data_IF_313809469063
#
_entry.id   IF_313809469063
#
_cell.length_a   1.000
_cell.length_b   1.000
_cell.length_c   1.000
_cell.angle_alpha   90.00
_cell.angle_beta   90.00
_cell.angle_gamma   90.00
#
_symmetry.space_group_name_H-M   'P 1'
#
loop_
_entity.id
_entity.type
_entity.pdbx_description
1 polymer ?
#
# COMPACT_ATOMS: atom_id res chain seq x y z
N UNK A 1 -47.83 19.12 -55.41
CA UNK A 1 -46.88 18.63 -56.32
C UNK A 1 -45.64 19.64 -55.95
N UNK A 2 -44.98 18.66 -54.83
CA UNK A 2 -43.25 18.26 -55.38
C UNK A 2 -42.72 18.54 -56.64
N UNK A 3 -41.66 19.14 -56.07
CA UNK A 3 -40.19 19.22 -56.38
C UNK A 3 -39.18 18.49 -55.80
N UNK A 4 -38.70 17.55 -56.18
CA UNK A 4 -37.43 16.63 -55.62
C UNK A 4 -36.16 17.54 -55.58
N UNK A 5 -35.17 17.76 -54.31
CA UNK A 5 -33.94 17.73 -53.93
C UNK A 5 -33.62 17.06 -52.91
N UNK A 6 -32.28 15.85 -53.38
CA UNK A 6 -31.92 14.99 -53.00
C UNK A 6 -31.24 15.24 -51.65
N UNK A 7 -31.43 14.74 -50.17
CA UNK A 7 -31.00 15.20 -49.50
C UNK A 7 -29.85 14.25 -48.63
N UNK A 8 -28.96 13.80 -49.94
CA UNK A 8 -27.73 12.98 -49.34
C UNK A 8 -26.22 13.08 -48.71
N UNK A 9 -26.07 12.60 -47.34
CA UNK A 9 -24.47 13.67 -47.20
C UNK A 9 -23.28 12.67 -48.22
N UNK A 10 -22.50 13.87 -48.76
CA UNK A 10 -21.52 13.56 -49.55
C UNK A 10 -20.29 13.19 -48.19
N UNK A 11 -19.71 12.48 -47.91
CA UNK A 11 -18.53 12.14 -47.14
C UNK A 11 -16.92 12.77 -47.65
N UNK A 12 -16.38 13.32 -47.15
CA UNK A 12 -14.75 14.11 -47.56
C UNK A 12 -14.03 12.71 -47.99
N UNK A 13 -13.47 12.85 -48.67
CA UNK A 13 -12.01 12.59 -49.46
C UNK A 13 -11.36 12.72 -48.86
N UNK A 14 -10.29 12.21 -48.06
CA UNK A 14 -8.67 12.03 -47.56
C UNK A 14 -8.04 11.16 -48.43
N UNK A 15 -7.02 12.26 -49.40
CA UNK A 15 -6.05 11.42 -49.83
C UNK A 15 -4.66 12.14 -48.87
N UNK A 16 -3.94 11.36 -47.99
CA UNK A 16 -2.50 11.52 -47.59
C UNK A 16 -1.62 12.10 -48.68
N UNK A 17 -1.03 13.42 -47.58
CA UNK A 17 -0.14 13.78 -48.20
C UNK A 17 1.24 12.89 -48.01
N UNK A 18 2.68 13.06 -48.83
CA UNK A 18 3.57 11.88 -48.26
C UNK A 18 4.54 12.90 -47.05
N UNK A 19 4.79 12.69 -46.01
CA UNK A 19 5.15 12.83 -44.31
C UNK A 19 7.08 12.82 -44.76
N UNK A 20 7.20 14.18 -44.86
CA UNK A 20 8.80 14.76 -44.76
C UNK A 20 9.33 13.79 -43.34
N UNK A 21 10.25 12.99 -43.05
CA UNK A 21 10.81 13.04 -41.67
C UNK A 21 11.62 13.84 -41.31
N UNK A 22 11.40 14.59 -40.23
CA UNK A 22 12.38 15.53 -39.88
C UNK A 22 13.75 14.32 -39.43
N UNK A 23 14.59 14.88 -40.04
CA UNK A 23 16.46 14.05 -39.76
C UNK A 23 16.37 14.79 -38.03
N UNK A 24 16.56 13.38 -37.21
CA UNK A 24 17.58 13.72 -35.82
C UNK A 24 18.81 14.27 -36.02
N UNK A 25 19.39 15.11 -35.02
CA UNK A 25 20.67 15.09 -35.26
C UNK A 25 21.16 14.26 -34.44
N UNK A 26 22.30 14.03 -35.13
CA UNK A 26 23.39 12.77 -34.34
C UNK A 26 24.31 13.21 -33.12
N UNK A 27 23.78 12.39 -32.13
CA UNK A 27 24.15 12.43 -31.01
C UNK A 27 25.83 11.88 -30.64
N UNK A 28 27.03 12.87 -31.39
CA UNK A 28 28.25 11.93 -30.75
C UNK A 28 28.15 11.75 -29.48
N UNK A 29 28.53 10.58 -29.33
CA UNK A 29 28.26 10.23 -27.65
C UNK A 29 30.01 10.09 -27.70
N UNK A 30 30.12 11.32 -26.94
CA UNK A 30 31.55 10.96 -26.11
C UNK A 30 31.91 10.29 -24.83
N UNK A 31 32.70 9.05 -24.82
CA UNK A 31 32.73 8.43 -24.04
C UNK A 31 32.92 9.38 -23.18
N UNK A 32 33.29 9.03 -21.41
CA UNK A 32 33.61 9.29 -20.27
C UNK A 32 34.98 8.83 -20.20
N UNK A 33 36.22 9.75 -20.12
CA UNK A 33 37.45 8.86 -19.38
C UNK A 33 37.72 7.92 -18.63
N UNK A 34 38.02 6.89 -19.29
CA UNK A 34 38.61 5.89 -17.55
C UNK A 34 38.71 6.55 -16.65
N UNK A 35 38.41 5.73 -15.34
CA UNK A 35 39.31 6.29 -14.10
C UNK A 35 40.25 5.31 -13.97
N UNK A 36 41.15 6.17 -13.68
CA UNK A 36 42.48 5.22 -13.33
C UNK A 36 42.35 3.88 -12.28
N UNK A 37 42.60 2.31 -12.68
CA UNK A 37 42.05 1.28 -11.53
C UNK A 37 43.42 1.53 -10.42
N UNK A 38 43.11 1.64 -9.37
CA UNK A 38 44.22 1.36 -7.95
C UNK A 38 44.17 -0.13 -7.89
N UNK A 39 44.96 -0.26 -8.15
CA UNK A 39 45.13 -2.52 -7.85
C UNK A 39 45.20 -2.38 -6.21
N UNK A 40 44.03 -2.94 -6.01
CA UNK A 40 43.93 -3.42 -4.12
C UNK A 40 45.24 -4.46 -4.13
N UNK A 41 46.07 -3.94 -3.53
CA UNK A 41 47.00 -4.90 -3.00
C UNK A 41 46.67 -5.74 -1.37
N UNK A 42 46.57 -6.90 -1.13
CA UNK A 42 45.82 -7.59 -0.08
C UNK A 42 47.40 -7.10 1.36
N UNK A 43 47.01 -6.30 2.13
CA UNK A 43 48.03 -5.88 3.67
C UNK A 43 47.91 -6.81 4.27
N UNK A 44 49.49 -7.38 3.99
CA UNK A 44 50.21 -8.25 5.32
C UNK A 44 50.18 -7.82 6.56
N UNK A 45 49.28 -8.61 7.08
CA UNK A 45 49.17 -8.43 8.81
C UNK A 45 50.58 -8.90 9.78
N UNK A 46 50.61 -7.71 10.47
CA UNK A 46 52.05 -8.32 11.11
C UNK A 46 51.13 -8.35 12.58
N UNK A 47 52.11 -9.46 13.26
CA UNK A 47 51.65 -9.84 14.60
C UNK A 47 51.89 -9.11 15.36
N UNK A 48 50.90 -8.62 16.39
CA UNK A 48 51.01 -8.05 17.74
C UNK A 48 50.99 -9.07 18.72
N UNK A 49 52.13 -9.30 19.48
CA UNK A 49 52.36 -9.78 20.32
C UNK A 49 51.72 -9.20 21.95
N UNK A 50 50.68 -10.12 22.27
CA UNK A 50 50.08 -10.29 23.61
C UNK A 50 50.98 -10.92 24.96
N UNK A 51 51.42 -10.66 25.80
CA UNK A 51 51.95 -10.54 27.00
C UNK A 51 50.55 -11.73 28.00
N UNK A 52 50.46 -12.62 28.13
CA UNK A 52 49.73 -13.15 29.64
C UNK A 52 49.62 -12.62 30.98
N UNK A 53 48.94 -12.15 31.47
CA UNK A 53 49.08 -11.87 33.05
C UNK A 53 48.07 -13.29 33.81
N UNK A 54 48.75 -13.15 35.07
CA UNK A 54 48.13 -13.93 35.73
C UNK A 54 47.07 -14.12 36.37
N UNK A 55 46.68 -15.02 37.09
CA UNK A 55 45.11 -15.08 37.90
C UNK A 55 45.48 -14.86 39.71
N UNK A 56 44.56 -14.16 39.98
CA UNK A 56 44.58 -14.10 41.89
C UNK A 56 43.04 -14.82 42.21
N UNK A 57 43.75 -15.58 43.01
CA UNK A 57 42.66 -16.32 43.61
C UNK A 57 41.88 -15.61 44.89
N UNK A 58 40.72 -15.66 44.84
CA UNK A 58 39.90 -15.33 46.21
C UNK A 58 38.49 -16.42 46.62
N UNK A 59 39.08 -17.05 47.17
CA UNK A 59 37.89 -17.91 47.80
C UNK A 59 36.73 -16.92 48.45
N UNK A 60 35.28 -17.78 48.75
CA UNK A 60 34.78 -17.52 49.30
C UNK A 60 33.97 -19.27 50.59
N UNK A 61 33.44 -19.41 51.60
CA UNK A 61 33.46 -20.33 52.39
C UNK A 61 32.68 -20.69 52.28
N UNK A 62 32.31 -22.45 52.34
CA UNK A 62 31.17 -23.42 52.13
C UNK A 62 30.60 -23.41 53.53
N UNK A 63 29.61 -23.40 53.73
CA UNK A 63 28.70 -23.48 54.87
C UNK A 63 27.91 -24.90 54.26
N UNK A 64 28.25 -25.90 55.61
CA UNK A 64 27.65 -27.07 55.65
C UNK A 64 26.16 -27.40 56.11
N UNK A 65 25.11 -27.89 55.29
CA UNK A 65 24.33 -28.47 56.02
C UNK A 65 24.20 -29.58 55.40
N UNK A 66 23.35 -30.12 56.53
CA UNK A 66 23.55 -32.28 56.80
C UNK A 66 22.48 -32.41 55.72
N UNK A 67 22.91 -33.80 55.65
CA UNK A 67 22.60 -34.71 54.61
C UNK A 67 21.60 -35.52 55.46
N UNK A 68 20.04 -35.34 54.84
CA UNK A 68 18.57 -36.47 55.06
C UNK A 68 18.76 -37.87 54.31
N UNK A 69 18.31 -38.71 55.05
CA UNK A 69 18.27 -39.89 54.31
C UNK A 69 16.97 -39.98 53.38
N UNK A 70 17.26 -40.48 51.94
CA UNK A 70 16.06 -40.62 50.95
C UNK A 70 15.07 -41.52 51.24
N UNK A 71 13.79 -40.92 51.33
CA UNK A 71 12.89 -42.10 50.94
C UNK A 71 12.61 -42.25 49.68
N UNK A 72 12.50 -43.62 49.44
CA UNK A 72 11.94 -43.73 47.73
C UNK A 72 10.86 -43.24 47.13
N UNK A 73 11.06 -42.18 46.38
CA UNK A 73 9.81 -41.79 45.22
C UNK A 73 9.60 -43.03 44.31
N UNK A 74 8.19 -43.44 44.22
CA UNK A 74 7.29 -43.72 43.28
C UNK A 74 7.60 -43.20 41.94
N UNK A 75 7.28 -44.04 40.85
CA UNK A 75 7.59 -43.38 39.33
C UNK A 75 6.23 -42.34 39.14
N UNK A 76 6.58 -41.05 39.06
CA UNK A 76 5.67 -39.85 38.09
C UNK A 76 5.90 -40.20 36.76
N UNK A 77 4.90 -39.86 35.79
CA UNK A 77 4.74 -40.11 34.54
C UNK A 77 5.80 -39.33 33.80
N UNK A 78 5.69 -39.95 32.83
CA UNK A 78 6.50 -39.24 31.43
C UNK A 78 6.31 -38.08 30.95
N UNK A 79 7.08 -37.04 31.13
CA UNK A 79 6.75 -35.96 30.41
C UNK A 79 7.33 -36.06 28.97
N UNK A 80 7.06 -35.81 27.87
CA UNK A 80 7.42 -36.16 26.50
C UNK A 80 9.08 -34.63 26.68
N UNK A 81 10.38 -35.24 26.37
CA UNK A 81 11.37 -34.02 26.52
C UNK A 81 10.86 -33.25 25.07
N UNK A 82 11.10 -31.95 25.46
CA UNK A 82 11.56 -30.60 23.79
C UNK A 82 12.08 -31.09 23.25
N UNK A 83 11.99 -31.23 21.79
CA UNK A 83 13.11 -31.62 20.57
C UNK A 83 14.12 -30.58 20.79
N UNK A 84 15.07 -31.30 20.75
CA UNK A 84 16.27 -30.68 19.96
C UNK A 84 16.40 -30.00 18.63
N UNK A 85 16.70 -28.76 18.75
CA UNK A 85 16.76 -27.71 17.63
C UNK A 85 17.77 -28.98 16.51
N UNK A 86 17.02 -28.84 15.34
CA UNK A 86 17.41 -29.26 14.34
C UNK A 86 18.92 -28.76 13.75
N UNK A 87 19.95 -28.72 13.56
CA UNK A 87 20.84 -28.16 13.00
C UNK A 87 20.64 -27.69 11.45
N UNK A 88 19.83 -26.82 11.00
CA UNK A 88 19.17 -26.35 9.85
C UNK A 88 20.98 -25.16 9.32
N UNK A 89 20.97 -26.25 7.79
CA UNK A 89 22.52 -25.81 7.13
C UNK A 89 21.75 -24.50 6.44
N UNK A 90 21.22 -23.99 6.63
CA UNK A 90 20.76 -22.77 6.24
C UNK A 90 20.60 -21.99 7.38
N UNK A 91 21.73 -20.80 7.51
CA UNK A 91 21.92 -19.71 8.58
C UNK A 91 20.81 -19.07 8.95
N UNK A 92 20.57 -19.04 9.85
CA UNK A 92 19.50 -18.23 10.91
C UNK A 92 18.93 -17.39 9.90
N UNK A 93 19.52 -15.97 9.99
CA UNK A 93 19.56 -14.62 9.14
C UNK A 93 19.29 -15.04 7.79
N UNK A 94 19.16 -16.28 7.34
CA UNK A 94 19.21 -16.28 5.62
C UNK A 94 17.80 -16.77 5.70
N UNK A 95 17.26 -17.56 6.65
CA UNK A 95 15.92 -17.64 6.76
C UNK A 95 14.53 -16.65 6.00
N UNK A 96 14.64 -16.73 4.75
CA UNK A 96 14.03 -15.85 4.27
C UNK A 96 12.37 -16.42 4.41
N UNK A 97 11.73 -15.22 5.41
CA UNK A 97 10.41 -15.23 6.51
C UNK A 97 10.69 -16.76 7.15
N UNK A 98 11.30 -16.52 8.31
CA UNK A 98 11.38 -18.00 9.26
C UNK A 98 10.31 -18.65 9.29
N UNK A 99 10.59 -20.07 9.28
CA UNK A 99 9.57 -21.25 9.56
C UNK A 99 9.01 -22.25 8.77
N UNK A 100 9.91 -22.92 8.57
CA UNK A 100 8.61 -24.17 8.39
C UNK A 100 7.92 -24.84 9.13
N UNK A 101 7.77 -24.21 10.34
CA UNK A 101 6.55 -24.10 12.00
C UNK A 101 5.34 -23.67 11.24
N UNK A 102 4.27 -24.29 11.11
CA UNK A 102 3.06 -24.11 10.36
C UNK A 102 2.53 -22.82 10.99
N UNK A 103 2.65 -21.67 9.63
CA UNK A 103 1.44 -20.40 10.04
C UNK A 103 0.66 -20.59 11.11
N UNK A 104 0.48 -20.10 12.01
CA UNK A 104 -0.76 -20.06 13.11
C UNK A 104 -1.67 -19.85 12.22
N UNK A 105 -2.78 -20.78 11.62
CA UNK A 105 -3.91 -20.49 10.92
C UNK A 105 -4.68 -19.29 11.31
N UNK A 106 -4.92 -17.91 10.99
CA UNK A 106 -5.89 -17.00 11.68
C UNK A 106 -6.96 -17.94 12.32
N UNK A 107 -7.57 -17.69 13.80
CA UNK A 107 -8.59 -18.20 13.83
C UNK A 107 -10.18 -17.50 13.94
N UNK A 108 -9.98 -16.15 13.26
CA UNK A 108 -10.59 -15.10 12.19
C UNK A 108 -10.59 -15.03 11.12
N UNK A 109 -11.78 -14.82 10.33
CA UNK A 109 -11.58 -14.30 8.78
C UNK A 109 -10.71 -13.19 8.53
N UNK A 110 -11.32 -12.44 9.56
CA UNK A 110 -9.98 -10.87 9.10
C UNK A 110 -8.93 -11.17 9.87
N UNK A 111 -8.01 -10.10 9.94
CA UNK A 111 -7.33 -9.94 11.20
C UNK A 111 -7.09 -9.26 12.23
N UNK A 112 -6.96 -9.31 13.18
CA UNK A 112 -7.43 -8.01 14.30
C UNK A 112 -6.20 -6.49 14.04
N UNK A 113 -6.86 -5.95 14.48
CA UNK A 113 -6.05 -4.39 14.40
C UNK A 113 -5.01 -4.17 15.40
N UNK A 114 -5.22 -5.40 16.04
CA UNK A 114 -3.90 -5.11 17.36
C UNK A 114 -2.37 -5.66 16.58
N UNK A 115 -2.41 -6.04 15.69
CA UNK A 115 -1.50 -6.50 14.69
C UNK A 115 -0.60 -5.31 14.15
N UNK A 116 -1.91 -3.65 14.49
CA UNK A 116 -1.05 -2.46 14.22
C UNK A 116 -1.03 -1.84 15.22
N UNK A 117 0.59 -0.55 15.35
CA UNK A 117 0.63 -0.04 16.21
C UNK A 117 -0.47 0.90 16.39
N UNK A 118 -0.78 1.34 17.87
CA UNK A 118 -1.85 2.69 18.17
C UNK A 118 -1.22 3.62 18.23
N UNK A 119 -1.84 4.63 17.74
CA UNK A 119 -1.61 6.11 17.78
C UNK A 119 -1.62 6.50 19.34
N UNK A 120 -0.09 7.80 19.44
CA UNK A 120 -0.43 7.92 20.85
C UNK A 120 -1.44 8.41 21.46
N UNK A 121 -1.57 8.12 23.41
CA UNK A 121 -2.73 8.49 23.45
C UNK A 121 -2.88 10.16 24.01
N UNK A 122 -1.17 10.65 23.40
CA UNK A 122 -1.47 12.14 24.10
C UNK A 122 -1.75 13.40 22.80
N UNK A 123 -2.01 13.95 22.49
CA UNK A 123 -2.27 14.78 21.34
C UNK A 123 -1.80 15.93 21.95
N UNK A 124 -0.44 16.82 21.59
CA UNK A 124 0.01 18.00 22.12
C UNK A 124 -0.76 19.12 21.55
N UNK A 125 -1.49 19.67 22.80
CA UNK A 125 -2.08 21.11 22.71
C UNK A 125 -1.53 21.69 21.27
N UNK A 126 -2.12 22.55 20.95
CA UNK A 126 -1.81 23.49 19.79
C UNK A 126 -1.53 24.64 20.45
N UNK A 127 -0.29 25.26 20.29
CA UNK A 127 0.16 26.69 20.36
C UNK A 127 -0.24 27.66 20.19
N UNK A 128 -1.59 28.49 20.12
CA UNK A 128 -1.66 29.49 20.16
C UNK A 128 -1.49 30.84 19.69
N UNK A 129 -0.09 31.27 20.70
CA UNK A 129 0.55 32.38 20.84
C UNK A 129 1.04 32.74 19.50
N UNK A 130 2.10 30.94 19.63
CA UNK A 130 2.86 30.64 18.27
C UNK A 130 2.31 31.00 16.77
N UNK A 131 1.08 30.37 16.75
CA UNK A 131 0.16 30.67 15.45
C UNK A 131 -0.07 32.14 15.11
N UNK A 132 -0.19 32.51 16.16
CA UNK A 132 -0.55 34.14 15.47
C UNK A 132 0.88 35.13 15.67
N UNK A 133 2.18 34.50 16.06
CA UNK A 133 3.04 34.71 16.09
C UNK A 133 3.72 34.77 14.47
N UNK A 134 3.82 33.52 14.03
CA UNK A 134 3.70 33.01 12.40
C UNK A 134 2.79 33.63 11.69
N UNK A 135 1.38 33.88 12.17
CA UNK A 135 0.65 34.73 11.32
C UNK A 135 1.25 36.19 11.07
N UNK A 136 1.60 36.77 11.82
CA UNK A 136 2.16 38.21 11.55
C UNK A 136 3.62 38.25 11.14
N UNK A 137 4.13 36.99 11.20
CA UNK A 137 5.60 36.92 10.07
C UNK A 137 5.16 36.19 9.05
N UNK A 138 3.96 35.86 8.64
CA UNK A 138 3.95 35.78 7.22
C UNK A 138 3.46 37.26 6.88
N UNK A 139 2.54 37.97 7.58
CA UNK A 139 2.51 39.03 6.59
C UNK A 139 3.61 39.95 6.06
N UNK A 140 4.44 40.12 7.42
CA UNK A 140 5.65 40.80 7.25
C UNK A 140 6.91 40.47 6.20
N UNK A 141 6.98 38.87 6.08
CA UNK A 141 7.63 38.57 4.71
C UNK A 141 6.74 38.76 3.00
N UNK A 142 5.38 38.60 3.60
CA UNK A 142 4.80 38.85 1.95
C UNK A 142 4.91 40.44 1.55
N UNK A 143 4.89 41.62 2.89
CA UNK A 143 5.24 42.95 2.38
C UNK A 143 6.55 43.11 1.84
N UNK A 144 7.57 42.65 2.00
CA UNK A 144 8.80 42.54 1.85
C UNK A 144 9.01 42.08 0.40
N UNK A 145 8.40 41.39 -0.14
CA UNK A 145 8.00 41.15 -1.60
C UNK A 145 6.93 41.98 -2.22
N UNK A 146 6.43 42.80 -1.55
CA UNK A 146 5.13 43.90 -1.89
C UNK A 146 4.13 43.78 -2.03
N UNK A 147 3.68 42.28 -1.37
CA UNK A 147 2.49 41.78 -1.89
C UNK A 147 1.84 42.21 -0.51
N UNK A 148 0.38 43.16 -0.46
CA UNK A 148 0.35 43.66 1.19
C UNK A 148 -1.54 41.92 1.41
N UNK A 149 -1.64 41.84 2.42
CA UNK A 149 -2.18 40.84 2.32
C UNK A 149 -2.65 40.46 3.89
N UNK A 150 -3.70 40.31 4.72
CA UNK A 150 -3.94 39.97 6.15
C UNK A 150 -4.16 38.64 6.00
N UNK A 151 -3.40 38.03 7.47
CA UNK A 151 -3.91 36.70 7.69
C UNK A 151 -5.15 37.04 8.60
N UNK A 152 -6.42 36.34 8.45
CA UNK A 152 -7.64 36.41 8.50
C UNK A 152 -7.66 35.46 9.79
N UNK A 153 -7.42 33.93 8.95
CA UNK A 153 -7.81 32.68 9.95
C UNK A 153 -6.19 31.84 10.15
N UNK A 154 -6.07 30.95 10.67
CA UNK A 154 -5.56 29.99 10.69
C UNK A 154 -6.02 28.75 10.91
N UNK A 155 -5.72 27.57 10.42
CA UNK A 155 -6.58 26.07 10.68
C UNK A 155 -5.28 24.84 10.81
N UNK A 156 -4.87 24.96 12.09
CA UNK A 156 -3.46 24.02 12.81
C UNK A 156 -3.76 22.07 11.88
N UNK A 157 -3.25 21.77 11.60
CA UNK A 157 -3.35 20.56 11.33
C UNK A 157 -2.26 19.38 11.66
N UNK A 158 -2.56 18.21 11.33
CA UNK A 158 -1.20 17.08 12.08
C UNK A 158 -0.31 17.56 11.69
N UNK A 159 0.13 17.81 10.35
CA UNK A 159 1.27 18.02 9.36
C UNK A 159 1.73 19.18 9.04
N UNK A 160 1.00 20.27 8.55
CA UNK A 160 0.37 21.69 8.24
C UNK A 160 0.12 22.31 9.11
N UNK A 161 -0.07 23.52 8.70
CA UNK A 161 -1.22 24.55 9.30
C UNK A 161 -1.17 25.71 7.96
N UNK A 162 -2.39 25.88 7.69
CA UNK A 162 -3.01 26.51 6.74
C UNK A 162 -3.42 27.73 7.42
N UNK A 163 -2.77 28.97 6.40
CA UNK A 163 -3.18 30.61 7.23
C UNK A 163 -4.12 30.98 5.67
N UNK A 164 -4.82 31.61 6.44
CA UNK A 164 -5.90 32.50 5.40
C UNK A 164 -5.80 33.96 5.15
N UNK A 165 -5.29 33.94 3.78
CA UNK A 165 -5.04 35.33 3.37
C UNK A 165 -5.66 36.03 2.53
N UNK A 166 -6.37 37.05 2.97
CA UNK A 166 -7.21 37.96 2.64
C UNK A 166 -6.19 38.71 1.83
N UNK A 167 -6.20 39.03 0.54
CA UNK A 167 -5.69 39.76 -0.24
C UNK A 167 -5.82 41.59 -0.55
N UNK A 168 -4.94 42.36 -0.37
CA UNK A 168 -5.28 43.22 -0.97
C UNK A 168 -5.85 43.81 -2.99
N UNK A 169 -6.91 44.44 -3.14
CA UNK A 169 -7.98 44.12 -4.50
C UNK A 169 -6.59 44.75 -5.10
N UNK A 170 -6.70 43.91 -6.29
CA UNK A 170 -5.63 43.87 -7.74
C UNK A 170 -4.52 43.57 -7.45
N UNK A 171 -4.07 42.41 -6.08
CA UNK A 171 -3.18 41.29 -5.70
C UNK A 171 -3.49 39.70 -6.39
N UNK A 172 -2.83 39.48 -7.38
CA UNK A 172 -3.17 38.39 -7.47
C UNK A 172 -2.56 37.12 -7.11
N UNK A 173 -3.40 36.14 -6.84
CA UNK A 173 -2.64 34.66 -6.11
C UNK A 173 -1.52 34.10 -6.81
N UNK A 174 -1.57 34.26 -7.98
CA UNK A 174 -0.14 33.41 -8.88
C UNK A 174 0.79 34.25 -8.40
N UNK A 175 1.13 35.72 -7.48
CA UNK A 175 1.92 36.18 -7.62
C UNK A 175 2.42 35.53 -6.76
N UNK A 176 1.91 35.11 -5.41
CA UNK A 176 2.60 34.57 -4.04
C UNK A 176 2.68 33.18 -4.66
N UNK A 177 1.89 32.30 -5.62
CA UNK A 177 2.38 30.90 -6.14
C UNK A 177 3.72 31.07 -6.76
N UNK A 178 4.01 31.93 -7.10
CA UNK A 178 5.56 32.46 -7.59
C UNK A 178 6.49 32.07 -6.83
N UNK A 179 6.16 32.79 -5.78
CA UNK A 179 7.34 33.70 -4.61
C UNK A 179 7.40 32.16 -3.46
N UNK A 180 6.72 30.91 -3.80
CA UNK A 180 6.78 30.12 -2.99
C UNK A 180 8.09 30.07 -1.85
N UNK A 181 9.00 28.97 -2.87
CA UNK A 181 10.35 28.80 -2.50
C UNK A 181 10.91 30.06 -1.77
N UNK A 182 11.26 31.33 -2.56
CA UNK A 182 11.60 32.37 -1.43
C UNK A 182 11.07 32.56 -0.26
N UNK A 183 9.45 32.72 -0.36
CA UNK A 183 8.58 32.83 0.93
C UNK A 183 9.29 31.88 1.87
N UNK A 184 9.55 30.34 1.54
CA UNK A 184 9.70 29.19 2.11
C UNK A 184 11.21 29.41 2.74
N UNK A 185 12.11 29.82 1.97
CA UNK A 185 13.44 30.40 2.54
C UNK A 185 13.56 31.78 3.74
N UNK A 186 12.78 32.91 3.40
CA UNK A 186 12.53 34.14 4.46
C UNK A 186 11.46 33.45 5.74
N UNK A 187 10.79 32.72 5.69
CA UNK A 187 10.09 31.66 7.20
C UNK A 187 10.84 30.70 7.55
N UNK A 188 12.14 30.48 6.84
CA UNK A 188 12.91 29.36 7.36
C UNK A 188 12.31 27.85 7.19
N UNK A 189 11.02 27.51 6.58
CA UNK A 189 10.00 26.33 6.07
C UNK A 189 11.05 25.85 5.22
N UNK A 190 10.67 24.56 5.09
CA UNK A 190 11.36 23.27 3.94
C UNK A 190 10.49 24.16 2.79
N UNK A 191 9.30 24.08 2.72
CA UNK A 191 8.41 24.15 1.73
C UNK A 191 7.36 24.82 2.10
N UNK A 192 6.89 25.82 0.80
CA UNK A 192 5.16 26.76 1.36
C UNK A 192 4.71 26.15 -0.04
N UNK A 193 3.19 25.89 0.50
CA UNK A 193 2.05 25.46 -0.85
C UNK A 193 1.56 26.38 -0.40
N UNK A 194 0.58 26.85 -1.70
CA UNK A 194 0.00 28.20 -2.34
C UNK A 194 -1.89 27.66 -2.45
N UNK A 195 -2.15 27.83 -2.44
CA UNK A 195 -3.42 27.44 -2.58
C UNK A 195 -4.17 28.68 -2.95
N UNK A 196 -4.88 28.79 -4.14
CA UNK A 196 -5.32 29.91 -4.89
C UNK A 196 -7.02 30.31 -4.51
N UNK A 197 -7.69 28.71 -4.20
CA UNK A 197 -9.03 28.98 -4.16
C UNK A 197 -9.11 27.60 -3.00
N UNK A 198 -10.11 28.57 -1.68
CA UNK A 198 -10.16 27.85 -1.11
C UNK A 198 -11.62 27.72 -0.89
N UNK A 199 -12.49 26.11 -1.04
CA UNK A 199 -13.45 26.18 -1.34
C UNK A 199 -14.70 26.97 -0.31
N UNK A 200 -15.03 27.69 -0.73
CA UNK A 200 -16.65 28.39 -0.12
C UNK A 200 -15.68 29.31 0.76
N UNK A 201 -14.18 30.00 0.43
CA UNK A 201 -14.01 30.63 0.69
C UNK A 201 -13.23 32.12 0.30
N UNK A 202 -13.66 34.01 -0.13
CA UNK A 202 -12.50 34.66 -0.99
C UNK A 202 -11.26 34.76 -0.27
N UNK A 203 -10.41 33.76 0.08
CA UNK A 203 -9.39 33.86 0.44
C UNK A 203 -8.29 33.11 -0.03
N UNK A 204 -6.89 33.41 0.10
CA UNK A 204 -5.73 32.28 -0.23
C UNK A 204 -5.19 31.84 0.67
N UNK A 205 -5.34 30.11 0.24
CA UNK A 205 -4.09 29.43 1.83
C UNK A 205 -3.02 29.34 1.40
N UNK A 206 -2.40 29.64 2.84
CA UNK A 206 -0.64 29.35 3.00
C UNK A 206 -0.11 28.35 3.34
N UNK A 207 -0.02 27.53 3.03
CA UNK A 207 0.40 25.93 4.20
C UNK A 207 1.61 25.93 4.74
N UNK A 208 1.99 25.99 5.95
CA UNK A 208 3.21 26.28 5.96
C UNK A 208 3.47 24.96 6.94
N UNK A 209 4.57 23.99 7.29
CA UNK A 209 4.90 22.33 8.09
C UNK A 209 4.92 22.99 9.30
N UNK A 210 4.46 22.52 9.65
CA UNK A 210 4.45 22.70 11.59
C UNK A 210 6.25 22.16 12.05
N UNK A 211 6.74 22.59 12.95
CA UNK A 211 7.78 22.38 13.68
C UNK A 211 7.59 21.12 13.98
N UNK A 212 6.50 20.83 14.89
CA UNK A 212 6.21 19.31 14.75
C UNK A 212 5.08 18.48 14.41
N UNK A 213 5.59 17.95 13.40
CA UNK A 213 4.86 16.78 12.35
C UNK A 213 4.57 15.63 13.56
N UNK A 214 2.95 15.41 13.49
CA UNK A 214 2.63 14.32 13.72
C UNK A 214 2.17 12.75 13.01
N UNK A 215 2.89 11.55 13.80
CA UNK A 215 2.49 10.73 12.27
C UNK A 215 0.20 10.11 12.51
N UNK A 216 0.60 10.00 11.15
CA UNK A 216 -0.73 9.53 11.00
C UNK A 216 -0.92 7.95 10.81
N UNK A 217 -1.21 7.18 11.41
CA UNK A 217 -1.40 5.58 12.16
C UNK A 217 -2.32 4.97 11.00
N UNK A 218 -2.07 4.24 10.89
CA UNK A 218 -2.86 2.99 9.71
C UNK A 218 -4.15 2.67 10.63
N UNK A 219 -4.04 2.26 11.86
CA UNK A 219 -4.55 1.60 12.69
C UNK A 219 -5.99 2.52 13.29
N UNK A 220 -5.45 4.14 13.46
CA UNK A 220 -6.05 5.20 13.57
C UNK A 220 -7.19 5.50 12.67
N UNK A 221 -7.39 5.13 11.29
CA UNK A 221 -7.88 5.35 10.16
C UNK A 221 -8.85 4.68 10.14
N UNK A 222 -8.31 2.90 10.24
CA UNK A 222 -8.79 1.60 9.73
C UNK A 222 -10.03 1.59 11.19
N UNK A 223 -9.89 1.89 12.27
CA UNK A 223 -10.74 2.20 13.42
C UNK A 223 -12.06 3.08 13.10
N UNK A 224 -11.81 4.09 12.03
CA UNK A 224 -12.89 5.37 11.93
C UNK A 224 -13.65 4.50 11.75
N UNK A 225 -15.12 4.94 11.69
CA UNK A 225 -16.42 4.61 11.36
C UNK A 225 -16.33 5.16 9.51
N UNK A 226 -15.81 6.17 8.93
CA UNK A 226 -15.65 6.28 7.51
C UNK A 226 -15.48 4.76 6.78
N UNK A 227 -14.18 4.19 7.23
CA UNK A 227 -13.59 3.30 6.86
C UNK A 227 -14.47 1.57 6.77
N UNK A 228 -14.49 1.51 8.37
CA UNK A 228 -15.43 0.50 9.35
C UNK A 228 -16.77 0.06 8.24
N UNK A 229 -17.85 1.27 8.50
CA UNK A 229 -19.23 1.19 8.08
C UNK A 229 -19.22 1.39 6.57
N UNK A 230 -17.98 1.29 5.96
CA UNK A 230 -17.95 1.74 4.26
C UNK A 230 -18.32 -0.31 3.72
N UNK A 231 -19.22 -0.15 3.03
CA UNK A 231 -19.88 -1.67 2.68
C UNK A 231 -18.42 -2.32 1.10
N UNK A 232 -17.73 -1.42 0.78
CA UNK A 232 -17.09 -1.75 -0.60
C UNK A 232 -15.79 -2.26 0.26
N UNK A 233 -15.55 -3.66 -0.57
CA UNK A 233 -14.30 -4.79 -0.22
C UNK A 233 -13.18 -3.77 -0.44
N UNK A 234 -13.42 -2.61 -1.13
CA UNK A 234 -12.16 -2.20 -2.33
C UNK A 234 -11.72 -0.29 -1.52
N UNK A 235 -12.74 -0.30 -0.10
CA UNK A 235 -12.31 0.65 0.12
C UNK A 235 -10.60 0.71 0.95
N UNK A 236 -9.93 2.07 0.68
CA UNK A 236 -8.84 2.36 0.74
C UNK A 236 -8.28 3.55 1.73
N UNK A 237 -7.40 3.03 2.69
CA UNK A 237 -7.14 4.57 3.96
C UNK A 237 -6.19 4.96 2.81
N UNK A 238 -6.33 6.46 2.87
CA UNK A 238 -5.35 7.29 2.29
C UNK A 238 -4.66 8.29 3.65
N UNK A 239 -5.16 7.97 4.51
CA UNK A 239 -4.48 9.18 5.62
C UNK A 239 -4.92 9.92 6.16
N UNK A 240 -5.13 11.06 6.87
CA UNK A 240 -6.10 12.10 7.08
C UNK A 240 -5.66 13.66 6.15
N UNK A 241 -6.86 14.48 6.56
CA UNK A 241 -6.14 15.39 5.33
C UNK A 241 -5.78 16.62 6.32
N UNK A 242 -5.66 17.86 5.42
CA UNK A 242 -4.77 18.53 6.37
C UNK A 242 -5.74 19.48 7.54
N UNK A 243 -6.94 19.19 7.69
CA UNK A 243 -7.12 19.38 9.48
C UNK A 243 -7.55 17.99 10.35
N UNK A 244 -7.18 17.41 9.90
CA UNK A 244 -6.69 15.38 10.49
C UNK A 244 -8.15 15.08 10.31
N UNK A 245 -8.94 15.24 9.73
CA UNK A 245 -10.11 14.17 9.42
C UNK A 245 -9.77 12.92 8.32
N UNK A 246 -10.53 11.74 8.95
CA UNK A 246 -9.94 10.57 8.50
C UNK A 246 -10.13 10.36 6.46
N UNK A 247 -9.85 10.31 5.51
CA UNK A 247 -9.69 10.35 4.44
C UNK A 247 -9.41 8.80 4.18
N UNK A 248 -10.91 8.16 3.40
CA UNK A 248 -10.94 7.20 2.84
C UNK A 248 -11.69 7.06 1.42
N UNK A 249 -10.99 6.04 0.25
CA UNK A 249 -11.72 6.40 -0.76
C UNK A 249 -12.23 4.53 -1.35
N UNK A 250 -12.78 4.80 -2.11
CA UNK A 250 -13.74 3.26 -2.69
C UNK A 250 -13.16 3.66 -4.12
N UNK A 251 -12.12 2.45 -4.33
CA UNK A 251 -10.96 2.45 -5.54
C UNK A 251 -12.43 1.71 -6.65
N UNK A 252 -13.34 1.45 -6.08
CA UNK A 252 -14.72 0.34 -7.41
C UNK A 252 -15.04 1.74 -7.86
N UNK A 253 -15.28 3.19 -7.27
CA UNK A 253 -15.47 4.46 -8.06
C UNK A 253 -14.47 5.00 -8.63
N UNK A 254 -13.51 4.79 -7.88
CA UNK A 254 -12.21 5.15 -8.83
C UNK A 254 -11.79 4.10 -9.82
N UNK A 255 -11.90 3.69 -10.75
CA UNK A 255 -12.02 1.87 -11.63
C UNK A 255 -10.65 1.77 -11.55
N UNK A 256 -9.31 3.02 -11.49
CA UNK A 256 -8.64 3.18 -12.19
C UNK A 256 -7.24 4.07 -11.04
N UNK A 257 -6.31 3.71 -10.44
CA UNK A 257 -5.88 4.84 -10.06
C UNK A 257 -4.27 4.73 -10.40
N UNK A 258 -3.80 6.01 -10.39
CA UNK A 258 -2.29 5.99 -11.06
C UNK A 258 -1.76 6.54 -9.39
N UNK A 259 -0.45 6.62 -9.27
CA UNK A 259 -0.32 6.49 -8.22
C UNK A 259 1.41 6.76 -8.71
N UNK A 260 2.48 8.10 -8.08
CA UNK A 260 3.28 8.45 -8.51
C UNK A 260 4.12 9.39 -7.35
N UNK A 261 5.23 9.20 -7.13
CA UNK A 261 6.01 10.03 -6.45
C UNK A 261 8.14 9.75 -6.64
N UNK A 262 8.75 10.78 -5.90
CA UNK A 262 9.69 10.43 -5.91
C UNK A 262 10.35 9.49 -4.78
N UNK A 263 11.48 8.77 -4.63
CA UNK A 263 12.02 8.06 -3.76
C UNK A 263 11.95 8.26 -2.51
N UNK A 264 11.45 8.01 -1.25
CA UNK A 264 11.52 8.77 -0.34
C UNK A 264 10.29 9.71 0.18
N UNK A 265 9.53 9.74 -1.20
CA UNK A 265 7.77 10.23 -1.12
C UNK A 265 6.96 9.60 -0.39
N UNK A 266 7.47 8.35 0.13
CA UNK A 266 6.53 7.84 0.87
C UNK A 266 5.50 7.08 -0.17
N UNK A 267 5.55 7.14 -1.31
CA UNK A 267 4.97 6.23 -2.06
C UNK A 267 4.48 4.69 -1.82
N UNK A 268 5.81 4.07 -1.51
CA UNK A 268 5.57 2.42 -1.31
C UNK A 268 4.69 2.00 0.07
N UNK A 269 4.86 3.23 0.86
CA UNK A 269 4.18 3.08 2.25
C UNK A 269 2.65 3.59 2.01
N UNK A 270 2.56 4.09 0.95
CA UNK A 270 0.97 4.85 0.60
C UNK A 270 0.28 3.02 0.09
N UNK A 271 1.30 2.75 -1.07
CA UNK A 271 0.31 1.42 -1.70
C UNK A 271 0.53 0.04 -0.61
N UNK A 272 1.15 0.43 0.35
CA UNK A 272 1.08 -1.05 1.47
C UNK A 272 -0.34 -0.60 2.42
N UNK A 273 -0.49 0.67 2.62
CA UNK A 273 -1.39 1.38 3.29
C UNK A 273 -3.20 0.71 2.57
N UNK A 274 -2.86 0.71 1.11
CA UNK A 274 -4.15 0.41 0.50
C UNK A 274 -4.29 -0.77 0.31
N UNK A 275 -3.10 -1.75 0.25
CA UNK A 275 -3.09 -3.32 -0.05
C UNK A 275 -3.39 -3.93 1.50
N UNK A 276 -3.14 -3.10 3.03
CA UNK A 276 -3.57 -3.73 4.34
C UNK A 276 -4.58 -3.38 4.09
N UNK A 277 -5.55 -1.99 3.42
CA UNK A 277 -7.01 -1.79 3.81
C UNK A 277 -7.99 -2.85 3.43
N UNK A 278 -7.29 -3.33 1.91
CA UNK A 278 -8.47 -4.35 1.37
C UNK A 278 -8.15 -5.58 2.48
N UNK A 279 -7.00 -6.12 2.98
CA UNK A 279 -6.85 -6.91 3.59
C UNK A 279 -7.93 -7.22 4.99
N UNK A 280 -7.71 -5.86 5.59
CA UNK A 280 -8.76 -5.95 6.53
C UNK A 280 -9.60 -5.90 6.58
N UNK A 281 -10.29 -6.12 5.17
CA UNK A 281 -11.72 -5.75 4.86
C UNK A 281 -12.53 -6.94 3.92
N UNK A 282 -11.87 -7.57 3.40
CA UNK A 282 -12.20 -8.43 2.16
C UNK A 282 -11.75 -9.89 2.69
N UNK A 283 -12.68 -10.73 1.98
CA UNK A 283 -11.98 -12.04 1.94
C UNK A 283 -11.50 -12.38 1.09
N UNK A 284 -10.59 -13.60 0.51
CA UNK A 284 -9.89 -13.77 -0.95
C UNK A 284 -11.33 -14.44 -1.73
N UNK A 285 -12.60 -14.53 -1.19
CA UNK A 285 -13.70 -14.68 -2.33
C UNK A 285 -14.01 -13.05 -2.38
N UNK A 286 -13.78 -12.01 -1.73
CA UNK A 286 -14.51 -11.12 -2.26
C UNK A 286 -13.76 -9.97 -3.05
N UNK A 287 -12.01 -10.25 -2.71
CA UNK A 287 -10.98 -9.14 -3.39
C UNK A 287 -10.33 -10.31 -3.91
N UNK A 288 -9.28 -10.61 -4.89
CA UNK A 288 -7.97 -10.88 -5.15
C UNK A 288 -7.08 -10.49 -6.10
N UNK A 289 -6.00 -10.24 -5.98
CA UNK A 289 -5.02 -9.99 -6.48
C UNK A 289 -3.76 -10.44 -7.72
N UNK A 290 -3.51 -9.97 -8.58
CA UNK A 290 -2.36 -9.52 -9.01
C UNK A 290 -1.03 -8.92 -8.84
N UNK A 291 -0.08 -9.21 -7.42
CA UNK A 291 1.27 -8.19 -7.83
C UNK A 291 2.23 -8.36 -8.73
N UNK A 292 2.68 -7.40 -9.39
CA UNK A 292 3.85 -7.01 -10.56
C UNK A 292 4.62 -6.81 -9.83
N UNK A 293 6.06 -7.24 -9.16
CA UNK A 293 7.26 -6.35 -8.87
C UNK A 293 8.07 -6.64 -9.87
N UNK A 294 8.83 -6.15 -10.66
CA UNK A 294 9.87 -6.20 -11.46
C UNK A 294 10.93 -6.13 -10.61
N UNK A 295 11.24 -5.33 -9.42
CA UNK A 295 12.61 -5.11 -8.73
C UNK A 295 12.76 -6.18 -7.39
N UNK A 296 11.01 -6.95 -6.97
CA UNK A 296 11.12 -7.77 -5.71
C UNK A 296 11.32 -6.88 -4.46
N UNK A 297 11.26 -5.25 -4.72
CA UNK A 297 11.50 -4.94 -3.43
C UNK A 297 10.38 -4.43 -2.19
N UNK A 298 9.19 -4.17 -3.19
CA UNK A 298 8.01 -3.58 -2.39
C UNK A 298 6.72 -4.52 -2.47
N UNK A 299 6.74 -5.49 -2.73
CA UNK A 299 5.43 -6.40 -3.53
C UNK A 299 5.56 -7.97 -2.41
N UNK A 300 7.03 -8.72 -2.58
CA UNK A 300 7.64 -9.61 -2.32
C UNK A 300 7.52 -9.79 -0.98
N UNK A 301 6.69 -9.06 0.02
CA UNK A 301 6.22 -9.17 1.45
C UNK A 301 4.95 -10.12 1.28
N UNK A 302 3.86 -9.63 0.15
CA UNK A 302 2.52 -10.29 0.18
C UNK A 302 2.71 -11.69 -0.66
N UNK A 303 3.73 -12.20 -0.61
CA UNK A 303 3.94 -13.80 -1.58
C UNK A 303 3.13 -14.59 -0.38
N UNK A 304 2.95 -15.78 -1.17
CA UNK A 304 1.75 -17.01 -0.65
C UNK A 304 0.47 -16.17 0.51
N UNK A 305 0.04 -15.04 0.58
CA UNK A 305 -1.21 -14.70 1.04
C UNK A 305 -2.16 -15.14 0.27
N UNK A 306 -3.75 -16.02 0.45
CA UNK A 306 -4.69 -16.24 0.11
C UNK A 306 -5.37 -15.51 -0.77
N UNK A 307 -5.02 -14.17 -1.60
CA UNK A 307 -6.15 -13.14 -1.98
C UNK A 307 -4.79 -13.44 -3.48
N UNK A 308 -4.05 -13.81 -3.29
CA UNK A 308 -3.07 -14.17 -4.53
C UNK A 308 -3.72 -14.85 -5.51
N UNK A 309 -3.77 -14.24 -7.12
CA UNK A 309 -4.24 -15.18 -7.97
C UNK A 309 -2.68 -16.10 -8.84
N UNK A 310 -1.91 -15.79 -8.54
CA UNK A 310 -0.69 -16.31 -8.87
C UNK A 310 0.44 -15.50 -8.14
N UNK A 311 1.52 -16.47 -8.07
CA UNK A 311 2.95 -15.77 -7.40
C UNK A 311 2.92 -14.68 -7.84
N UNK A 312 3.87 -13.50 -6.90
CA UNK A 312 4.04 -12.05 -7.09
C UNK A 312 5.06 -12.29 -8.46
N UNK A 313 4.55 -11.62 -9.65
CA UNK A 313 5.20 -11.61 -10.97
C UNK A 313 6.72 -10.70 -11.19
N UNK A 314 7.31 -11.06 -11.10
CA UNK A 314 8.60 -10.45 -11.60
C UNK A 314 8.97 -10.45 -12.61
N UNK A 315 9.13 -11.11 -13.59
CA UNK A 315 9.77 -11.18 -14.94
C UNK A 315 8.25 -10.28 -15.67
N UNK A 316 8.76 -9.20 -16.67
CA UNK A 316 7.65 -8.82 -17.59
C UNK A 316 7.19 -9.04 -18.05
N UNK A 317 7.65 -10.70 -18.97
CA UNK A 317 6.54 -10.99 -19.87
C UNK A 317 5.52 -11.60 -19.20
N UNK A 318 5.91 -12.37 -17.81
CA UNK A 318 5.01 -12.21 -17.46
C UNK A 318 4.07 -11.56 -16.65
N UNK A 319 4.42 -10.57 -16.66
CA UNK A 319 3.68 -9.21 -16.58
C UNK A 319 2.40 -8.35 -17.22
N UNK A 320 2.79 -9.19 -18.81
CA UNK A 320 2.14 -8.65 -19.81
C UNK A 320 1.17 -9.94 -20.33
N UNK A 321 1.50 -11.41 -19.77
CA UNK A 321 0.78 -12.33 -19.95
C UNK A 321 -0.33 -12.37 -19.09
N UNK A 322 -0.12 -12.04 -17.51
CA UNK A 322 -1.06 -11.75 -16.60
C UNK A 322 -2.06 -10.00 -16.67
N UNK A 323 -2.00 -8.92 -17.43
CA UNK A 323 -2.64 -8.32 -18.20
C UNK A 323 -3.56 -8.55 -19.03
N UNK A 324 -3.07 -9.47 -19.87
CA UNK A 324 -3.88 -10.44 -20.57
C UNK A 324 -4.93 -11.32 -20.32
N UNK A 325 -4.56 -11.95 -19.28
CA UNK A 325 -5.34 -13.02 -18.40
C UNK A 325 -6.68 -12.03 -18.37
N UNK A 326 -6.47 -10.62 -17.76
CA UNK A 326 -7.11 -9.93 -16.85
C UNK A 326 -8.09 -9.14 -17.75
N UNK A 327 -7.75 -9.09 -19.24
CA UNK A 327 -8.44 -8.67 -20.37
C UNK A 327 -9.76 -10.00 -21.11
N UNK A 328 -8.97 -11.17 -20.97
CA UNK A 328 -9.92 -11.96 -21.14
C UNK A 328 -10.96 -12.58 -20.07
N UNK A 329 -10.69 -12.29 -18.80
CA UNK A 329 -11.54 -12.47 -17.34
C UNK A 329 -12.44 -11.37 -17.65
N UNK A 330 -12.37 -10.07 -17.74
CA UNK A 330 -12.61 -9.18 -18.04
C UNK A 330 -14.20 -9.47 -18.92
N UNK A 331 -13.98 -10.19 -20.12
CA UNK A 331 -14.70 -10.17 -21.53
C UNK A 331 -15.59 -11.43 -21.27
N UNK A 332 -15.12 -12.34 -20.04
CA UNK A 332 -15.44 -13.72 -19.45
C UNK A 332 -17.41 -13.28 -19.08
N UNK A 333 -16.86 -12.22 -17.62
CA UNK A 333 -17.38 -11.49 -17.08
C UNK A 333 -18.71 -10.99 -17.39
N UNK A 334 -18.07 -9.94 -18.75
CA UNK A 334 -19.37 -9.54 -19.12
C UNK A 334 -20.03 -10.63 -19.89
N UNK A 335 -19.62 -11.71 -20.39
CA UNK A 335 -20.75 -12.92 -20.82
C UNK A 335 -21.57 -13.32 -20.31
N UNK A 336 -20.77 -13.62 -19.14
CA UNK A 336 -21.77 -13.96 -17.65
C UNK A 336 -23.11 -12.91 -17.39
N UNK A 337 -22.53 -11.67 -16.84
CA UNK A 337 -23.29 -10.66 -17.10
C UNK A 337 -24.47 -10.78 -17.97
N UNK A 338 -24.15 -10.53 -19.06
CA UNK A 338 -25.15 -10.94 -20.31
C UNK A 338 -26.06 -11.91 -20.13
N UNK A 339 -25.41 -13.23 -19.75
CA UNK A 339 -26.57 -14.13 -20.02
C UNK A 339 -27.29 -14.14 -18.78
N UNK A 340 -27.14 -13.62 -17.64
CA UNK A 340 -28.07 -13.22 -16.87
C UNK A 340 -28.76 -11.81 -16.50
N UNK A 341 -28.65 -11.18 -17.42
CA UNK A 341 -29.08 -10.02 -17.38
C UNK A 341 -29.14 -9.00 -16.46
N UNK A 342 -27.52 -8.40 -15.99
CA UNK A 342 -27.09 -7.85 -14.54
C UNK A 342 -26.30 -7.05 -15.21
N UNK A 343 -25.55 -5.93 -14.56
CA UNK A 343 -24.97 -4.46 -15.32
C UNK A 343 -24.01 -4.44 -14.65
N UNK A 344 -23.37 -5.22 -13.65
CA UNK A 344 -22.38 -5.18 -12.60
C UNK A 344 -22.14 -6.14 -11.87
N UNK A 345 -20.99 -6.60 -11.49
CA UNK A 345 -20.29 -7.44 -10.82
C UNK A 345 -21.66 -7.95 -9.54
N UNK A 346 -21.46 -6.61 -8.57
CA UNK A 346 -22.42 -6.42 -7.71
C UNK A 346 -23.61 -7.15 -8.03
N UNK A 347 -24.53 -7.09 -8.78
CA UNK A 347 -25.49 -7.74 -9.64
C UNK A 347 -25.34 -9.15 -9.72
N UNK A 348 -24.46 -9.50 -10.44
CA UNK A 348 -24.30 -10.63 -10.75
C UNK A 348 -24.56 -11.66 -9.35
N UNK A 349 -23.46 -11.12 -8.52
CA UNK A 349 -22.73 -11.17 -7.20
C UNK A 349 -24.27 -12.67 -6.61
N UNK A 350 -25.24 -10.59 -6.39
CA UNK A 350 -26.80 -11.23 -5.35
C UNK A 350 -27.49 -11.85 -6.36
N UNK A 351 -27.47 -12.15 -8.00
CA UNK A 351 -28.45 -13.13 -8.32
C UNK A 351 -27.78 -14.38 -8.12
N UNK A 352 -26.51 -14.95 -7.92
CA UNK A 352 -25.89 -16.34 -8.18
C UNK A 352 -25.94 -16.22 -6.56
N UNK A 353 -25.82 -15.75 -5.20
CA UNK A 353 -26.61 -15.77 -4.11
C UNK A 353 -27.69 -15.56 -3.76
N UNK A 354 -28.89 -15.21 -4.31
CA UNK A 354 -30.21 -15.43 -4.39
C UNK A 354 -30.52 -17.19 -4.71
N UNK A 355 -30.27 -17.22 -5.62
CA UNK A 355 -30.23 -18.57 -6.24
C UNK A 355 -30.09 -19.82 -5.49
N UNK A 356 -28.44 -19.64 -4.95
CA UNK A 356 -27.97 -20.19 -3.59
C UNK A 356 -29.01 -20.58 -2.68
N UNK A 357 -29.48 -19.32 -1.82
CA UNK A 357 -30.35 -19.54 -0.96
C UNK A 357 -32.03 -20.12 -1.15
N UNK A 358 -31.92 -20.51 -2.63
CA UNK A 358 -33.45 -20.60 -2.93
C UNK A 358 -32.98 -22.31 -2.91
N UNK A 359 -31.91 -23.05 -3.05
CA UNK A 359 -31.39 -24.12 -3.17
C UNK A 359 -31.28 -24.72 -4.49
N UNK A 360 -30.92 -23.73 -5.34
CA UNK A 360 -31.29 -23.90 -6.95
C UNK A 360 -30.11 -23.24 -7.92
N UNK A 361 -28.94 -23.25 -7.60
CA UNK A 361 -27.62 -22.84 -7.76
C UNK A 361 -27.79 -23.04 -9.56
N UNK A 362 -27.31 -21.52 -10.22
CA UNK A 362 -27.56 -21.21 -11.45
C UNK A 362 -26.12 -21.77 -12.17
N UNK A 363 -26.24 -22.75 -12.93
CA UNK A 363 -25.46 -23.23 -13.81
C UNK A 363 -24.65 -22.33 -14.88
N UNK A 364 -23.27 -22.65 -15.08
CA UNK A 364 -22.40 -21.54 -15.71
C UNK A 364 -23.12 -22.07 -17.12
N UNK A 365 -23.57 -20.94 -17.92
CA UNK A 365 -24.24 -20.69 -19.05
C UNK A 365 -23.46 -21.47 -20.13
N UNK A 366 -22.42 -20.86 -20.42
CA UNK A 366 -20.95 -21.24 -21.18
C UNK A 366 -20.37 -22.41 -21.08
N UNK A 367 -20.90 -23.38 -19.98
CA UNK A 367 -20.04 -24.66 -20.10
C UNK A 367 -20.32 -25.45 -20.82
N UNK A 368 -18.98 -26.25 -21.70
CA UNK A 368 -19.67 -27.62 -22.39
C UNK A 368 -19.14 -28.27 -22.00
N UNK A 369 -19.55 -29.92 -22.00
CA UNK A 369 -18.82 -31.36 -21.94
C UNK A 369 -17.82 -31.17 -22.28
N UNK A 370 -16.67 -31.07 -21.94
CA UNK A 370 -14.81 -31.20 -22.27
C UNK A 370 -14.12 -29.89 -21.38
N UNK A 371 -14.88 -28.95 -21.24
CA UNK A 371 -14.22 -27.76 -20.11
C UNK A 371 -13.36 -28.48 -18.96
N UNK A 372 -12.53 -29.20 -18.92
CA UNK A 372 -11.50 -29.31 -17.79
C UNK A 372 -11.24 -28.15 -16.66
N UNK A 373 -12.48 -28.02 -15.48
CA UNK A 373 -12.12 -27.43 -14.10
C UNK A 373 -11.09 -28.25 -13.41
N UNK A 374 -10.03 -27.35 -13.16
CA UNK A 374 -9.13 -28.20 -12.34
C UNK A 374 -10.29 -28.00 -10.69
N UNK A 375 -10.69 -29.22 -10.57
CA UNK A 375 -11.13 -29.90 -9.22
C UNK A 375 -10.05 -30.66 -8.64
N UNK A 376 -9.08 -30.00 -8.05
CA UNK A 376 -8.58 -30.75 -6.77
C UNK A 376 -10.18 -30.10 -5.50
N UNK A 377 -10.24 -31.44 -5.28
CA UNK A 377 -11.14 -31.71 -4.31
C UNK A 377 -10.20 -32.62 -3.86
N UNK A 378 -10.33 -31.69 -2.35
CA UNK A 378 -9.73 -32.33 -0.86
C UNK A 378 -10.25 -33.91 -1.23
N UNK A 379 -9.95 -35.07 -0.76
CA UNK A 379 -10.75 -36.01 -0.72
C UNK A 379 -11.22 -36.48 0.67
N UNK A 380 -12.91 -36.81 0.66
CA UNK A 380 -12.96 -37.76 1.68
C UNK A 380 -14.04 -38.92 1.05
N UNK A 381 -14.11 -39.34 1.49
CA UNK A 381 -15.02 -40.61 0.68
C UNK A 381 -16.01 -41.06 0.40
N UNK A 382 -15.91 -41.92 -1.32
CA UNK A 382 -16.82 -42.27 -2.06
C UNK A 382 -16.90 -43.92 -1.68
N UNK A 383 -17.32 -44.54 -0.82
CA UNK A 383 -17.79 -45.95 -0.63
C UNK A 383 -18.52 -46.22 -1.26
N UNK A 384 -18.41 -46.90 -2.50
CA UNK A 384 -19.65 -47.43 -3.48
C UNK A 384 -20.15 -48.92 -3.15
N UNK A 385 -21.23 -48.56 -2.47
CA UNK A 385 -21.97 -49.83 -2.18
C UNK A 385 -22.46 -50.75 -3.70
N UNK A 386 -22.21 -51.36 -4.58
CA UNK A 386 -22.72 -52.35 -5.36
C UNK A 386 -23.93 -52.94 -4.63
N UNK A 387 -25.13 -52.32 -5.29
CA UNK A 387 -27.04 -53.19 -5.01
C UNK A 387 -26.62 -53.72 -6.99
N UNK A 388 -26.89 -54.77 -6.57
CA UNK A 388 -27.54 -55.84 -7.56
C UNK A 388 -28.72 -55.70 -8.36
N UNK A 389 -29.13 -55.88 -9.35
CA UNK A 389 -29.91 -56.57 -10.29
C UNK A 389 -29.42 -57.00 -11.77
N UNK A 390 -29.59 -58.45 -11.95
CA UNK A 390 -30.97 -59.36 -11.76
C UNK A 390 -31.99 -58.98 -12.76
N UNK A 391 -31.86 -59.65 -13.89
CA UNK A 391 -32.28 -59.65 -14.63
C UNK A 391 -31.75 -60.18 -16.67
#
# INVERSE_FOLDING_TARGET
>A
MKTLVNDGPSEPLFTPTPEVQPQQPAQRYQQPAAAPQQGYQPAQHQPIHHQPVPPQPQSYPTASQPVQPQQPVAPQGHQPAAPAPQESLIHPLLMRNGDSRPLQKPTTPLPSLDLLTPPPSEVEPVDTFALEQMARLVEARLADFRIKADVVNYSPGPVITRFELNLAPGVKAARISNLSRDLARSLSTVAVRVVEVIPGKPYVGLELPNKKRQTVYLREVLDNAKFRDNPSPLTVVLGKDIAGDPVVADLAKMPHLLVAGTTGSGKSVGVNAMILSMLYKAQPEDVRFIMIDPKMLELSVYEGIPHLLTEVVTDMKDAANALRWSVNEMERRYKLMSALGVRNLAGYNEKIAEAARMGRPIPDPYWKPGDRHGRRTSGAGKTAVHRGAGG
#
